data_IF_673491185814
#
_entry.id   IF_673491185814
#
_cell.length_a   1.000
_cell.length_b   1.000
_cell.length_c   1.000
_cell.angle_alpha   90.00
_cell.angle_beta   90.00
_cell.angle_gamma   90.00
#
_symmetry.space_group_name_H-M   'P 1'
#
loop_
_entity.id
_entity.type
_entity.pdbx_description
1 polymer ?
#
# COMPACT_ATOMS: atom_id res chain seq x y z
N UNK A 1 -0.17 24.97 78.40
CA UNK A 1 -1.04 24.03 78.84
C UNK A 1 -2.72 24.53 77.93
N UNK A 2 -2.52 25.21 76.89
CA UNK A 2 -4.01 25.60 75.81
C UNK A 2 -4.79 24.16 75.17
N UNK A 3 -5.87 24.67 75.11
CA UNK A 3 -6.80 23.72 75.38
C UNK A 3 -7.08 24.17 73.34
N UNK A 4 -6.85 22.31 72.56
CA UNK A 4 -7.22 22.60 71.05
C UNK A 4 -8.96 22.60 71.13
N UNK A 5 -9.26 23.70 70.60
CA UNK A 5 -10.79 24.23 70.36
C UNK A 5 -11.41 22.87 69.30
N UNK A 6 -12.18 21.90 69.18
CA UNK A 6 -12.92 20.61 68.68
C UNK A 6 -13.71 21.62 68.24
N UNK A 7 -13.83 22.91 67.76
CA UNK A 7 -15.02 23.04 66.53
C UNK A 7 -14.43 23.14 65.20
N UNK A 8 -13.31 22.95 65.12
CA UNK A 8 -12.44 23.22 63.18
C UNK A 8 -12.53 22.08 62.79
N UNK A 9 -13.17 21.29 63.08
CA UNK A 9 -12.96 19.26 62.34
C UNK A 9 -14.37 18.95 61.33
N UNK A 10 -15.28 19.67 61.36
CA UNK A 10 -16.40 19.42 60.51
C UNK A 10 -16.72 20.10 59.64
N UNK A 11 -15.89 21.09 58.93
CA UNK A 11 -16.01 21.41 57.87
C UNK A 11 -15.19 21.31 56.21
N UNK A 12 -14.76 20.64 56.30
CA UNK A 12 -13.98 19.24 55.29
C UNK A 12 -14.61 17.67 54.35
N UNK A 13 -16.13 18.25 54.58
CA UNK A 13 -16.51 16.86 53.83
C UNK A 13 -17.49 17.22 52.81
N UNK A 14 -17.97 17.95 52.18
CA UNK A 14 -18.46 18.14 51.31
C UNK A 14 -18.23 18.74 49.77
N UNK A 15 -16.94 17.65 48.94
CA UNK A 15 -16.56 18.26 48.21
C UNK A 15 -15.99 16.85 47.31
N UNK A 16 -17.30 15.74 46.74
CA UNK A 16 -17.05 14.39 45.65
C UNK A 16 -17.85 15.27 45.07
N UNK A 17 -16.92 15.89 43.66
CA UNK A 17 -17.32 16.14 42.22
C UNK A 17 -17.25 14.86 41.94
N UNK A 18 -18.84 14.14 41.81
CA UNK A 18 -19.34 13.07 40.58
C UNK A 18 -18.14 13.57 39.48
N UNK A 19 -17.17 13.45 39.06
CA UNK A 19 -16.98 13.09 37.75
C UNK A 19 -17.92 12.03 37.27
N UNK A 20 -18.50 12.64 36.25
CA UNK A 20 -19.61 11.93 35.81
C UNK A 20 -18.89 11.52 34.86
N UNK A 21 -19.45 9.70 34.35
CA UNK A 21 -18.68 9.01 32.90
C UNK A 21 -18.16 10.80 32.04
N UNK A 22 -16.40 10.13 31.65
CA UNK A 22 -16.62 10.96 30.56
C UNK A 22 -17.54 10.75 28.99
N UNK A 23 -18.40 11.28 28.53
CA UNK A 23 -18.73 10.82 27.08
C UNK A 23 -17.63 10.61 26.72
N UNK A 24 -16.97 9.42 26.22
CA UNK A 24 -16.43 9.17 24.69
C UNK A 24 -17.03 9.64 24.22
N UNK A 25 -16.82 11.09 23.45
CA UNK A 25 -17.56 11.51 22.08
C UNK A 25 -16.63 10.29 21.22
N UNK A 26 -17.98 9.62 20.51
CA UNK A 26 -17.84 8.81 19.26
C UNK A 26 -17.70 10.01 18.31
N UNK A 27 -16.36 9.93 17.60
CA UNK A 27 -16.26 10.98 16.44
C UNK A 27 -17.87 10.24 15.59
N UNK A 28 -18.58 11.67 15.20
CA UNK A 28 -19.39 11.47 14.10
C UNK A 28 -18.62 10.22 12.97
N UNK A 29 -19.82 9.66 12.91
CA UNK A 29 -19.70 8.86 11.22
C UNK A 29 -19.38 9.66 10.46
N UNK A 30 -18.53 9.02 9.53
CA UNK A 30 -17.94 9.57 8.32
C UNK A 30 -18.86 9.53 7.55
N UNK A 31 -19.21 10.82 6.77
CA UNK A 31 -20.14 10.74 5.48
C UNK A 31 -19.36 10.19 4.44
N UNK A 32 -18.22 9.40 4.29
CA UNK A 32 -17.57 8.75 3.35
C UNK A 32 -16.12 8.49 3.86
N UNK A 33 -15.68 6.97 2.87
CA UNK A 33 -14.75 6.64 3.63
C UNK A 33 -14.31 6.72 1.60
N UNK A 34 -13.03 7.26 1.54
CA UNK A 34 -11.97 7.34 0.49
C UNK A 34 -10.94 5.85 0.59
N UNK A 35 -11.10 5.37 -0.74
CA UNK A 35 -10.23 4.05 -0.44
C UNK A 35 -9.97 3.57 -1.94
N UNK A 36 -8.42 3.55 -1.83
CA UNK A 36 -7.79 2.88 -3.46
C UNK A 36 -8.31 1.64 -3.88
N UNK A 37 -8.07 1.57 -5.48
CA UNK A 37 -7.96 0.46 -6.26
C UNK A 37 -7.16 0.83 -6.82
N UNK A 38 -6.26 -0.39 -7.47
CA UNK A 38 -5.23 -0.52 -8.48
C UNK A 38 -5.09 -2.20 -8.70
N UNK A 39 -4.43 -1.85 -10.21
CA UNK A 39 -4.34 -2.91 -11.01
C UNK A 39 -2.74 -4.16 -10.14
N UNK A 40 -2.01 -3.50 -9.75
CA UNK A 40 -1.24 -4.52 -8.84
C UNK A 40 -2.07 -5.21 -7.49
N UNK A 41 -3.31 -4.63 -7.28
CA UNK A 41 -4.09 -5.12 -6.13
C UNK A 41 -5.14 -5.62 -6.97
N UNK A 42 -5.60 -6.98 -7.54
CA UNK A 42 -6.55 -7.77 -7.79
C UNK A 42 -7.88 -7.91 -6.88
N UNK A 43 -7.59 -7.83 -5.83
CA UNK A 43 -8.49 -7.84 -4.41
C UNK A 43 -9.58 -6.60 -4.65
N UNK A 44 -8.85 -5.28 -4.42
CA UNK A 44 -9.64 -3.94 -4.73
C UNK A 44 -9.99 -3.71 -5.85
N UNK A 45 -9.65 -4.45 -7.25
CA UNK A 45 -10.62 -4.35 -8.25
C UNK A 45 -11.89 -5.08 -8.20
N UNK A 46 -11.72 -6.81 -7.53
CA UNK A 46 -12.95 -6.95 -7.44
C UNK A 46 -13.87 -6.54 -6.21
N UNK A 47 -13.25 -6.49 -4.66
CA UNK A 47 -13.82 -5.55 -4.10
C UNK A 47 -14.95 -4.37 -4.66
N UNK A 48 -14.61 -3.06 -5.28
CA UNK A 48 -15.11 -2.51 -6.41
C UNK A 48 -15.82 -2.53 -7.41
N UNK A 49 -15.58 -3.62 -8.28
CA UNK A 49 -16.44 -4.10 -8.76
C UNK A 49 -18.06 -4.85 -8.01
N UNK A 50 -17.80 -5.41 -7.19
CA UNK A 50 -18.70 -6.56 -6.57
C UNK A 50 -19.38 -5.72 -5.71
N UNK A 51 -19.31 -4.37 -5.57
CA UNK A 51 -20.00 -3.10 -4.47
C UNK A 51 -19.56 -3.70 -3.09
N UNK A 52 -18.81 -4.54 -2.43
CA UNK A 52 -18.97 -4.88 -0.97
C UNK A 52 -18.78 -3.91 -0.19
N UNK A 53 -17.81 -2.79 -0.05
CA UNK A 53 -18.10 -1.45 0.66
C UNK A 53 -19.51 -1.08 0.57
N UNK A 54 -19.69 -0.75 -0.55
CA UNK A 54 -21.36 0.01 -0.70
C UNK A 54 -22.07 -1.12 0.20
N UNK A 55 -22.37 -2.21 -0.52
CA UNK A 55 -23.56 -2.86 0.77
C UNK A 55 -23.11 -2.72 2.17
N UNK A 56 -22.10 -2.96 2.41
CA UNK A 56 -21.63 -3.40 4.05
C UNK A 56 -21.75 -1.74 4.74
N UNK A 57 -21.75 -1.08 4.09
CA UNK A 57 -22.31 0.46 4.57
C UNK A 57 -22.93 1.41 4.27
N UNK A 58 -24.10 0.54 2.99
CA UNK A 58 -25.30 1.23 3.27
C UNK A 58 -26.63 1.60 4.36
N UNK A 59 -26.76 0.93 5.12
CA UNK A 59 -27.06 1.15 6.17
C UNK A 59 -26.95 2.09 7.16
N UNK A 60 -25.89 2.76 7.19
CA UNK A 60 -24.86 3.83 7.81
C UNK A 60 -25.46 5.22 7.03
N UNK A 61 -25.51 4.84 5.38
CA UNK A 61 -25.46 6.03 5.15
C UNK A 61 -23.80 6.52 4.39
N UNK A 62 -22.55 5.72 4.95
CA UNK A 62 -21.42 6.12 4.84
C UNK A 62 -21.23 6.16 2.94
N UNK A 63 -20.61 7.09 2.16
CA UNK A 63 -20.99 6.65 0.85
C UNK A 63 -19.47 6.06 0.70
N UNK A 64 -18.50 5.38 -0.39
CA UNK A 64 -17.73 5.23 -0.80
C UNK A 64 -17.45 5.93 -1.98
N UNK A 65 -16.36 6.26 -1.82
CA UNK A 65 -15.22 6.92 -3.32
C UNK A 65 -13.85 6.77 -3.20
N UNK A 66 -14.03 5.44 -4.50
CA UNK A 66 -12.56 5.00 -5.18
C UNK A 66 -11.95 5.89 -5.57
N UNK A 67 -10.42 5.87 -5.46
CA UNK A 67 -9.74 6.54 -6.55
C UNK A 67 -8.26 5.94 -6.67
N UNK A 68 -8.53 6.04 -8.12
CA UNK A 68 -7.09 4.98 -8.35
C UNK A 68 -6.00 5.27 -8.29
N UNK A 69 -5.08 4.36 -8.09
CA UNK A 69 -3.64 4.72 -7.71
C UNK A 69 -2.80 3.48 -8.74
N UNK A 70 -1.64 4.39 -8.97
CA UNK A 70 -0.63 3.79 -10.12
C UNK A 70 -0.05 3.02 -9.71
N UNK A 71 0.76 3.44 -8.39
CA UNK A 71 1.84 2.97 -8.03
C UNK A 71 1.69 2.92 -6.01
N UNK A 72 2.34 2.27 -5.37
CA UNK A 72 2.54 2.29 -4.08
C UNK A 72 3.10 3.64 -3.44
N UNK A 73 4.12 4.50 -3.77
CA UNK A 73 4.39 5.95 -3.75
C UNK A 73 3.39 6.89 -3.97
N UNK A 74 2.28 6.84 -5.37
CA UNK A 74 1.11 7.26 -5.65
C UNK A 74 0.47 7.16 -3.78
N UNK A 75 -0.38 6.17 -3.78
CA UNK A 75 -1.04 5.62 -2.30
C UNK A 75 -0.49 6.48 -1.34
N UNK A 76 0.78 5.75 -1.23
CA UNK A 76 0.87 6.73 -0.17
C UNK A 76 0.96 8.11 -0.50
N UNK A 77 1.27 8.67 -1.44
CA UNK A 77 1.56 10.25 -0.82
C UNK A 77 -0.37 11.06 -0.72
N UNK A 78 -1.22 10.16 -1.41
CA UNK A 78 -2.80 10.37 -1.10
C UNK A 78 -2.75 10.04 0.15
N UNK A 79 -2.63 9.00 0.97
CA UNK A 79 -2.77 8.81 2.36
C UNK A 79 -2.13 9.76 3.07
N UNK A 80 -1.16 10.15 2.73
CA UNK A 80 0.32 11.32 3.66
C UNK A 80 -1.08 12.76 3.59
N UNK A 81 -1.68 13.00 1.77
CA UNK A 81 -2.43 14.55 1.92
C UNK A 81 -3.58 14.54 2.13
N UNK A 82 -4.08 12.98 3.25
CA UNK A 82 -5.17 13.15 3.58
C UNK A 82 -6.86 13.09 2.49
N UNK A 83 -5.90 12.46 1.10
CA UNK A 83 -6.70 12.51 -0.03
C UNK A 83 -7.46 10.77 -0.20
N UNK A 84 -6.94 10.19 1.06
CA UNK A 84 -7.74 8.86 1.04
C UNK A 84 -7.79 8.26 2.15
N UNK A 85 -8.41 7.28 3.14
CA UNK A 85 -8.19 6.82 4.00
C UNK A 85 -8.11 6.01 4.23
N UNK A 86 -7.92 4.69 3.07
CA UNK A 86 -7.59 3.60 2.93
C UNK A 86 -6.49 3.88 1.46
N UNK A 87 -5.29 2.62 1.67
CA UNK A 87 -4.35 2.38 0.40
C UNK A 87 -3.80 1.31 0.39
N UNK A 88 -3.63 1.09 -0.82
CA UNK A 88 -3.20 -0.17 -0.97
C UNK A 88 -1.08 0.01 -1.55
N UNK A 89 -0.23 -0.95 -0.66
CA UNK A 89 0.70 -0.27 -0.90
C UNK A 89 1.70 -2.39 -0.81
N UNK A 90 2.91 -1.92 -1.33
CA UNK A 90 3.94 -2.69 -1.17
C UNK A 90 4.66 -3.01 -0.11
N UNK A 91 5.21 -3.82 1.27
CA UNK A 91 5.00 -3.67 2.43
C UNK A 91 6.27 -3.11 2.83
N UNK A 92 7.27 -2.93 1.65
CA UNK A 92 8.98 -2.23 2.10
C UNK A 92 8.30 -1.14 1.31
N UNK A 93 7.14 -0.53 0.46
CA UNK A 93 7.37 1.09 0.38
C UNK A 93 6.30 1.48 1.57
N UNK A 94 5.43 0.70 2.21
CA UNK A 94 5.21 1.13 3.39
C UNK A 94 6.06 1.51 4.60
N UNK A 95 6.49 0.53 4.55
CA UNK A 95 7.88 1.04 5.60
C UNK A 95 8.76 2.00 5.57
N UNK A 96 9.15 2.06 4.20
CA UNK A 96 9.89 2.88 4.21
C UNK A 96 9.26 4.60 4.54
N UNK A 97 8.21 4.27 4.13
CA UNK A 97 7.36 6.12 3.70
C UNK A 97 6.97 5.84 5.68
N UNK A 98 6.92 5.13 6.46
CA UNK A 98 6.47 5.44 8.31
C UNK A 98 7.59 5.80 8.41
N UNK A 99 9.09 5.16 8.15
CA UNK A 99 10.38 5.18 8.97
C UNK A 99 10.79 7.46 8.52
N UNK A 100 9.87 7.83 7.03
CA UNK A 100 9.96 9.08 6.65
C UNK A 100 8.89 9.55 7.32
N UNK A 101 7.91 9.45 8.15
CA UNK A 101 7.37 10.15 9.14
C UNK A 101 5.79 10.57 8.58
N UNK A 102 5.55 9.29 7.09
CA UNK A 102 3.96 9.61 6.89
C UNK A 102 2.88 8.46 7.90
N UNK A 103 1.85 9.55 8.02
CA UNK A 103 0.97 8.73 9.29
C UNK A 103 0.53 7.38 8.95
N UNK A 104 0.58 6.74 8.17
CA UNK A 104 -0.15 5.33 8.48
C UNK A 104 -0.06 4.08 9.16
N UNK A 105 -0.76 3.65 9.36
CA UNK A 105 -0.95 1.92 9.67
C UNK A 105 -1.18 0.99 9.10
N UNK A 106 -0.70 -0.23 8.81
CA UNK A 106 -0.54 -1.66 7.89
C UNK A 106 -1.69 -1.89 8.73
N UNK A 107 -2.61 -2.53 8.34
CA UNK A 107 -3.60 -3.38 9.08
C UNK A 107 -4.21 -4.63 8.55
N UNK A 108 -3.75 -4.50 7.39
CA UNK A 108 -3.93 -6.12 6.32
C UNK A 108 -3.06 -6.36 5.20
N UNK A 109 -2.90 -7.59 5.41
CA UNK A 109 -1.56 -8.23 4.01
C UNK A 109 -2.66 -9.23 3.54
N UNK A 110 -3.21 -8.07 2.10
CA UNK A 110 -4.31 -8.98 1.22
C UNK A 110 -3.49 -9.84 0.09
N UNK A 111 -2.21 -10.19 -0.26
CA UNK A 111 -1.74 -11.03 -0.78
C UNK A 111 0.25 -11.27 -0.77
N UNK A 112 0.71 -12.49 -0.95
CA UNK A 112 2.06 -12.33 -1.21
C UNK A 112 2.54 -12.97 -2.52
N UNK A 113 2.98 -11.84 -3.54
CA UNK A 113 2.94 -12.06 -4.83
C UNK A 113 4.20 -11.92 -4.86
N UNK A 114 4.62 -12.78 -6.26
CA UNK A 114 5.90 -12.22 -6.97
C UNK A 114 5.83 -11.54 -7.94
N UNK A 115 5.18 -10.17 -7.70
CA UNK A 115 5.06 -9.35 -8.77
C UNK A 115 6.16 -8.11 -8.70
N UNK A 116 7.47 -8.48 -8.90
CA UNK A 116 8.77 -8.11 -9.52
C UNK A 116 9.64 -8.31 -10.04
N UNK A 117 10.01 -8.47 -10.70
CA UNK A 117 11.55 -8.82 -11.32
C UNK A 117 12.49 -7.78 -11.64
N UNK A 118 13.60 -8.12 -12.43
CA UNK A 118 14.57 -7.36 -13.29
C UNK A 118 14.02 -7.88 -15.08
N UNK A 119 14.20 -6.80 -15.42
CA UNK A 119 13.38 -7.13 -16.91
C UNK A 119 14.12 -6.47 -17.72
N UNK A 120 14.54 -7.02 -18.99
CA UNK A 120 15.29 -6.53 -19.70
C UNK A 120 14.57 -7.50 -21.64
N UNK A 121 14.85 -6.62 -22.68
CA UNK A 121 14.15 -7.05 -24.04
C UNK A 121 14.75 -8.36 -24.65
N UNK A 122 14.24 -9.33 -25.32
CA UNK A 122 14.97 -11.13 -25.75
C UNK A 122 15.89 -10.77 -26.07
N UNK A 123 16.44 -9.73 -26.77
CA UNK A 123 17.79 -9.82 -27.83
C UNK A 123 18.65 -9.13 -26.66
N UNK A 124 18.56 -9.24 -25.41
CA UNK A 124 19.63 -8.13 -24.70
C UNK A 124 20.46 -9.25 -24.57
N UNK A 125 21.56 -8.84 -24.16
CA UNK A 125 23.07 -9.66 -23.27
C UNK A 125 22.98 -9.75 -21.72
N UNK A 126 22.12 -8.52 -21.21
CA UNK A 126 22.00 -8.95 -20.12
C UNK A 126 21.45 -10.37 -19.82
N UNK A 127 21.94 -11.26 -18.50
CA UNK A 127 21.68 -12.24 -18.13
C UNK A 127 21.72 -12.00 -16.44
N UNK A 128 22.92 -10.97 -16.23
CA UNK A 128 22.56 -11.68 -14.13
C UNK A 128 22.58 -9.72 -14.08
N UNK A 129 22.65 -9.46 -12.76
CA UNK A 129 22.40 -8.36 -12.37
C UNK A 129 23.68 -7.95 -12.29
N UNK A 130 25.21 -8.49 -12.47
CA UNK A 130 26.00 -7.61 -12.30
C UNK A 130 26.38 -6.83 -14.40
N UNK A 131 25.55 -7.58 -14.77
CA UNK A 131 25.73 -7.08 -16.53
C UNK A 131 24.91 -5.90 -16.65
N UNK A 132 23.89 -5.18 -15.12
CA UNK A 132 23.34 -4.03 -15.04
C UNK A 132 24.76 -2.65 -15.15
N UNK A 133 25.86 -3.25 -14.76
CA UNK A 133 27.32 -2.25 -14.42
C UNK A 133 27.56 -0.70 -15.54
N UNK A 134 27.06 0.22 -15.46
CA UNK A 134 27.12 1.23 -16.57
C UNK A 134 25.62 1.32 -17.37
N UNK A 135 24.89 0.46 -17.22
CA UNK A 135 23.18 0.19 -17.75
C UNK A 135 22.40 1.20 -17.35
N UNK A 136 21.47 1.77 -18.27
CA UNK A 136 19.82 2.87 -18.34
C UNK A 136 19.56 1.41 -17.70
N UNK A 137 18.38 2.02 -16.69
CA UNK A 137 17.49 1.29 -15.77
C UNK A 137 16.22 1.65 -14.94
N UNK A 138 15.25 1.92 -15.95
CA UNK A 138 13.79 2.36 -15.68
C UNK A 138 13.23 1.71 -14.11
N UNK A 139 12.71 2.72 -13.51
CA UNK A 139 12.26 2.59 -12.29
C UNK A 139 11.08 3.48 -11.91
N UNK A 140 10.16 3.14 -10.73
CA UNK A 140 9.51 4.09 -9.91
C UNK A 140 10.06 3.85 -8.39
N UNK A 141 10.25 5.87 -8.33
CA UNK A 141 11.35 5.64 -6.83
C UNK A 141 10.00 5.05 -5.60
N UNK A 142 10.51 4.38 -4.94
CA UNK A 142 9.91 4.17 -3.69
C UNK A 142 9.18 3.05 -3.51
N UNK A 143 9.54 2.43 -4.97
CA UNK A 143 7.98 1.16 -4.85
C UNK A 143 8.76 -0.51 -4.71
N UNK A 144 8.69 -1.38 -4.32
CA UNK A 144 8.94 -2.56 -4.54
C UNK A 144 9.72 -3.02 -5.40
N UNK A 145 9.50 -2.52 -6.64
CA UNK A 145 10.40 -2.51 -7.92
C UNK A 145 11.87 -2.12 -7.85
N UNK A 146 11.98 -0.52 -6.92
CA UNK A 146 13.39 0.04 -6.16
C UNK A 146 13.85 -0.46 -5.80
N UNK A 147 12.94 -0.65 -4.65
CA UNK A 147 13.76 -1.59 -3.50
C UNK A 147 14.49 -2.89 -3.63
N UNK A 148 13.56 -3.86 -4.70
CA UNK A 148 13.89 -5.07 -5.42
C UNK A 148 15.06 -5.12 -6.17
N UNK A 149 15.50 -3.49 -7.19
CA UNK A 149 16.50 -3.83 -7.95
C UNK A 149 17.98 -3.39 -6.94
N UNK A 150 17.69 -2.66 -6.10
CA UNK A 150 18.46 -1.93 -5.21
C UNK A 150 19.18 -2.96 -4.22
N UNK A 151 18.50 -4.01 -3.79
CA UNK A 151 18.78 -5.10 -3.19
C UNK A 151 19.79 -6.44 -4.15
N UNK A 152 19.05 -6.52 -5.05
CA UNK A 152 19.76 -6.87 -6.11
C UNK A 152 21.31 -6.53 -6.47
N UNK A 153 21.44 -5.20 -6.87
CA UNK A 153 22.59 -4.64 -6.98
C UNK A 153 23.66 -4.94 -5.90
N UNK A 154 23.26 -4.63 -4.65
CA UNK A 154 23.73 -5.00 -3.17
C UNK A 154 24.21 -6.26 -3.14
N UNK A 155 23.73 -7.88 -3.75
CA UNK A 155 23.59 -8.45 -3.55
C UNK A 155 24.96 -9.09 -4.85
N UNK A 156 24.72 -8.22 -5.67
CA UNK A 156 25.90 -8.38 -6.66
C UNK A 156 27.26 -7.84 -6.60
N UNK A 157 26.99 -7.26 -5.69
CA UNK A 157 28.34 -5.82 -4.96
C UNK A 157 28.60 -4.61 -5.84
N UNK A 158 27.40 -4.33 -6.23
CA UNK A 158 26.63 -3.02 -6.97
C UNK A 158 25.90 -1.88 -6.38
N UNK A 159 26.29 -1.33 -6.52
CA UNK A 159 25.29 0.45 -5.98
C UNK A 159 24.54 0.76 -7.18
N UNK A 160 23.46 1.69 -6.87
CA UNK A 160 23.01 2.78 -7.72
C UNK A 160 23.44 4.08 -8.49
N UNK A 161 25.05 3.76 -7.59
CA UNK A 161 26.04 4.34 -8.70
C UNK A 161 26.61 3.72 -9.71
N UNK A 162 26.55 2.57 -9.93
CA UNK A 162 27.03 1.65 -10.70
C UNK A 162 26.36 1.52 -11.93
N UNK A 163 25.13 1.97 -11.83
CA UNK A 163 23.75 2.34 -12.81
C UNK A 163 23.48 3.68 -13.67
N UNK A 164 22.67 3.80 -14.43
CA UNK A 164 22.44 5.28 -14.60
C UNK A 164 20.66 5.03 -14.77
N UNK A 165 20.24 5.21 -13.23
CA UNK A 165 18.41 5.48 -12.87
C UNK A 165 17.58 6.21 -13.78
N UNK A 166 16.94 5.47 -14.65
CA UNK A 166 16.01 6.33 -15.51
C UNK A 166 14.61 6.35 -14.20
N UNK A 167 14.23 7.49 -13.97
CA UNK A 167 13.23 7.37 -13.25
C UNK A 167 11.68 7.67 -13.90
N UNK A 168 10.91 6.96 -13.43
CA UNK A 168 9.33 7.02 -14.10
C UNK A 168 7.93 7.63 -13.17
N UNK A 169 7.43 8.22 -13.87
CA UNK A 169 6.28 7.85 -12.48
C UNK A 169 5.26 7.10 -12.66
N UNK A 170 5.34 5.93 -13.60
CA UNK A 170 3.95 4.75 -13.21
C UNK A 170 5.25 3.38 -14.34
N UNK A 171 5.07 2.44 -13.90
CA UNK A 171 5.43 1.36 -13.91
C UNK A 171 5.54 0.97 -15.56
N UNK A 172 3.56 1.30 -16.31
CA UNK A 172 3.72 1.18 -17.76
C UNK A 172 4.75 2.03 -18.95
N UNK A 173 5.13 3.35 -18.13
CA UNK A 173 6.00 4.34 -18.70
C UNK A 173 7.77 3.10 -18.83
N UNK A 174 8.08 2.73 -17.60
CA UNK A 174 9.55 1.91 -17.57
C UNK A 174 9.05 0.59 -18.21
N UNK A 175 8.53 -0.07 -18.78
CA UNK A 175 8.14 -1.08 -19.64
C UNK A 175 8.29 -0.74 -21.33
N UNK A 176 7.47 0.72 -21.40
CA UNK A 176 7.24 1.41 -22.86
C UNK A 176 8.52 1.31 -23.27
N UNK A 177 9.18 2.49 -22.41
CA UNK A 177 10.91 2.69 -22.48
C UNK A 177 11.65 1.53 -22.57
N UNK A 178 11.60 0.84 -22.11
CA UNK A 178 12.45 -0.81 -22.20
C UNK A 178 11.90 -1.18 -23.43
N UNK A 179 11.41 -1.49 -24.03
CA UNK A 179 10.41 -2.08 -25.23
C UNK A 179 10.66 -0.98 -26.60
N UNK A 180 10.95 0.41 -26.37
CA UNK A 180 11.00 1.51 -27.32
C UNK A 180 13.24 1.05 -27.32
N UNK A 181 13.58 0.74 -26.78
CA UNK A 181 15.19 0.81 -26.60
C UNK A 181 15.77 1.90 -25.83
N UNK A 182 14.78 2.68 -25.29
CA UNK A 182 15.21 3.92 -24.27
C UNK A 182 16.02 3.83 -22.83
N UNK A 183 16.23 2.43 -22.41
CA UNK A 183 16.29 1.80 -21.32
C UNK A 183 16.97 0.49 -21.41
N UNK A 184 18.10 -0.18 -20.93
CA UNK A 184 18.60 -1.56 -21.61
C UNK A 184 17.92 -2.81 -20.42
N UNK A 185 17.12 -2.36 -19.14
CA UNK A 185 16.69 -2.56 -18.02
C UNK A 185 15.48 -2.06 -17.64
N UNK A 186 14.49 -2.87 -17.10
CA UNK A 186 13.61 -2.35 -16.01
C UNK A 186 13.27 -3.19 -14.67
N UNK A 187 12.57 -2.13 -13.78
CA UNK A 187 12.52 -3.14 -12.56
C UNK A 187 10.98 -3.12 -12.70
N UNK A 188 10.29 -4.00 -12.94
CA UNK A 188 9.40 -4.44 -13.70
C UNK A 188 8.31 -4.99 -12.40
N UNK A 189 7.13 -4.48 -12.68
CA UNK A 189 6.00 -5.03 -11.76
C UNK A 189 4.68 -5.00 -12.83
N UNK A 190 3.98 -6.65 -12.26
CA UNK A 190 3.19 -7.31 -12.80
C UNK A 190 1.66 -6.02 -12.61
N UNK A 191 0.90 -6.01 -13.25
CA UNK A 191 0.25 -7.25 -14.57
C UNK A 191 1.46 -6.63 -15.64
N UNK A 192 2.01 -5.14 -15.81
CA UNK A 192 2.57 -4.69 -16.75
C UNK A 192 3.80 -5.73 -17.40
N UNK A 193 4.40 -6.22 -16.67
CA UNK A 193 5.98 -7.21 -16.20
C UNK A 193 4.91 -7.85 -17.68
N UNK A 194 4.25 -8.83 -17.09
CA UNK A 194 3.81 -10.06 -17.79
C UNK A 194 3.03 -9.55 -19.61
N UNK A 195 2.22 -8.51 -18.91
CA UNK A 195 1.84 -8.02 -20.66
C UNK A 195 3.37 -7.62 -21.40
N UNK A 196 4.43 -7.49 -20.98
CA UNK A 196 5.50 -7.49 -21.72
C UNK A 196 6.07 -8.80 -22.29
N UNK A 197 6.24 -9.63 -21.44
CA UNK A 197 6.79 -11.32 -21.65
C UNK A 197 5.98 -11.63 -22.71
N UNK A 198 4.86 -11.29 -22.78
CA UNK A 198 3.55 -12.05 -23.68
C UNK A 198 3.20 -11.24 -25.06
N UNK A 199 3.41 -9.58 -25.18
CA UNK A 199 3.33 -9.34 -26.68
C UNK A 199 4.60 -8.71 -26.60
N UNK A 200 5.91 -8.63 -26.27
CA UNK A 200 7.17 -8.17 -26.77
C UNK A 200 8.30 -9.25 -26.41
N UNK A 201 8.04 -10.24 -26.13
CA UNK A 201 9.03 -11.26 -25.64
C UNK A 201 10.25 -10.70 -24.88
N UNK A 202 9.79 -9.54 -23.61
CA UNK A 202 10.65 -9.55 -23.11
C UNK A 202 11.16 -10.33 -21.89
N UNK A 203 12.60 -10.14 -21.02
CA UNK A 203 12.54 -11.53 -20.47
C UNK A 203 12.82 -11.15 -18.89
N UNK A 204 12.31 -12.06 -17.98
CA UNK A 204 12.46 -11.63 -16.94
C UNK A 204 14.36 -12.28 -16.57
N UNK A 205 15.30 -11.44 -16.31
CA UNK A 205 16.73 -12.38 -16.35
C UNK A 205 16.91 -11.72 -14.87
N UNK A 206 16.37 -11.54 -14.02
CA UNK A 206 16.27 -11.71 -12.39
C UNK A 206 15.25 -11.51 -11.73
N UNK A 207 15.34 -13.42 -11.44
CA UNK A 207 13.56 -13.35 -9.98
C UNK A 207 14.35 -14.03 -9.05
N UNK A 208 13.67 -13.45 -7.66
CA UNK A 208 14.11 -13.60 -6.36
C UNK A 208 12.61 -13.08 -5.62
N UNK A 209 11.45 -14.61 -5.89
CA UNK A 209 9.96 -14.31 -4.87
C UNK A 209 10.51 -14.62 -2.99
N UNK A 210 11.50 -14.93 -2.84
CA UNK A 210 11.99 -14.30 -1.15
C UNK A 210 11.74 -13.25 -1.04
N UNK A 211 12.81 -12.24 -2.53
CA UNK A 211 13.09 -10.44 -1.92
C UNK A 211 12.05 -9.80 -2.24
N UNK A 212 10.53 -10.54 -2.85
CA UNK A 212 9.40 -9.27 -3.07
C UNK A 212 8.94 -9.43 -1.37
N UNK A 213 8.10 -8.33 -1.34
CA UNK A 213 7.32 -8.29 -0.37
C UNK A 213 5.93 -8.01 -0.86
N UNK A 214 4.98 -8.12 0.76
CA UNK A 214 3.53 -8.32 0.57
C UNK A 214 2.73 -7.10 0.38
N UNK A 215 1.83 -7.52 -0.30
CA UNK A 215 0.30 -6.77 -0.70
C UNK A 215 -0.33 -5.86 0.73
N UNK A 216 -0.08 -5.09 1.04
CA UNK A 216 -0.54 -4.47 2.37
C UNK A 216 -1.64 -3.29 2.14
N UNK A 217 -2.74 -3.14 2.87
CA UNK A 217 -3.98 -2.55 3.08
C UNK A 217 -3.11 -1.63 4.02
N UNK A 218 -3.23 -0.18 3.96
CA UNK A 218 -2.51 0.56 4.86
C UNK A 218 -4.09 1.55 5.33
N UNK A 219 -3.92 2.17 6.89
CA UNK A 219 -5.29 2.91 6.80
C UNK A 219 -4.46 4.33 7.42
N UNK A 220 -4.98 5.55 7.08
CA UNK A 220 -4.28 6.95 7.89
C UNK A 220 -4.70 6.71 9.11
N UNK A 221 -4.09 7.30 9.92
CA UNK A 221 -3.35 7.15 11.45
C UNK A 221 -4.68 7.55 12.19
N UNK A 222 -4.79 8.98 11.96
CA UNK A 222 -6.06 10.01 12.04
C UNK A 222 -7.65 9.18 11.72
N UNK A 223 -8.04 8.92 10.82
CA UNK A 223 -9.05 8.45 10.26
C UNK A 223 -8.95 6.22 11.31
N UNK A 224 -8.30 5.70 11.20
CA UNK A 224 -8.19 4.73 12.29
C UNK A 224 -8.41 5.30 13.20
N UNK A 225 -7.83 6.30 14.03
CA UNK A 225 -8.18 6.74 15.47
C UNK A 225 -9.79 7.08 15.66
N UNK A 226 -10.36 7.75 15.10
CA UNK A 226 -11.29 8.91 14.88
C UNK A 226 -12.46 7.67 14.44
N UNK A 227 -12.27 6.61 13.90
CA UNK A 227 -13.57 5.84 13.13
C UNK A 227 -12.90 4.15 13.15
N UNK A 228 -12.61 4.02 14.51
CA UNK A 228 -12.00 2.32 14.98
C UNK A 228 -12.97 1.49 14.42
N UNK A 229 -14.27 1.75 14.90
CA UNK A 229 -15.33 0.61 14.13
C UNK A 229 -15.25 0.32 13.17
N UNK A 230 -15.22 1.17 12.11
CA UNK A 230 -14.62 1.04 10.42
C UNK A 230 -14.05 0.14 10.27
N UNK A 231 -13.07 -0.03 10.56
CA UNK A 231 -11.45 -0.30 10.38
C UNK A 231 -11.64 -2.14 10.12
N UNK A 232 -12.48 -2.75 11.34
CA UNK A 232 -12.76 -4.42 11.03
C UNK A 232 -14.01 -4.59 10.06
N UNK A 233 -14.53 -3.60 9.63
CA UNK A 233 -16.03 -3.88 8.54
C UNK A 233 -15.35 -3.69 7.34
N UNK A 234 -14.14 -3.18 7.03
CA UNK A 234 -13.16 -3.19 5.90
C UNK A 234 -12.90 -4.26 5.11
N UNK A 235 -11.90 -4.30 6.63
CA UNK A 235 -11.09 -5.79 6.79
C UNK A 235 -12.30 -6.95 6.48
N UNK A 236 -13.20 -7.02 6.80
CA UNK A 236 -14.35 -8.32 6.72
C UNK A 236 -14.47 -8.11 5.12
N UNK A 237 -14.76 -7.25 4.56
CA UNK A 237 -15.16 -6.64 3.29
C UNK A 237 -13.76 -7.01 2.34
N UNK A 238 -13.16 -6.93 2.68
CA UNK A 238 -11.34 -7.27 1.88
C UNK A 238 -11.09 -8.63 2.03
N UNK A 239 -11.48 -9.49 2.78
CA UNK A 239 -11.13 -10.99 3.29
C UNK A 239 -12.34 -11.65 2.39
N UNK A 240 -13.43 -10.93 2.14
CA UNK A 240 -14.58 -11.66 1.46
C UNK A 240 -13.94 -11.82 0.25
N UNK A 241 -13.67 -10.44 -0.67
CA UNK A 241 -13.16 -10.26 -1.54
C UNK A 241 -11.76 -11.02 -1.99
N UNK A 242 -10.90 -11.07 -1.42
CA UNK A 242 -9.99 -11.58 -1.35
C UNK A 242 -10.51 -13.81 -1.17
N UNK A 243 -11.15 -13.54 -0.66
CA UNK A 243 -11.68 -15.12 -0.86
C UNK A 243 -12.61 -15.68 -2.07
N UNK A 244 -13.11 -14.67 -2.00
CA UNK A 244 -13.69 -14.88 -3.95
C UNK A 244 -12.93 -15.27 -5.00
N UNK A 245 -12.09 -14.24 -4.94
CA UNK A 245 -10.87 -13.99 -5.78
C UNK A 245 -10.33 -15.26 -5.92
N UNK A 246 -10.00 -16.03 -5.17
CA UNK A 246 -8.95 -17.46 -4.90
C UNK A 246 -10.21 -18.41 -5.44
N UNK A 247 -11.11 -18.35 -5.41
CA UNK A 247 -12.16 -19.88 -5.69
C UNK A 247 -12.85 -19.22 -7.21
N UNK A 248 -12.91 -18.31 -8.02
CA UNK A 248 -13.68 -17.27 -8.98
C UNK A 248 -11.99 -17.05 -9.92
N UNK A 249 -11.11 -17.38 -9.78
CA UNK A 249 -10.02 -17.22 -10.66
C UNK A 249 -10.14 -16.91 -12.32
N UNK A 250 -11.16 -16.97 -12.81
CA UNK A 250 -11.31 -16.95 -14.14
C UNK A 250 -12.36 -15.36 -14.23
N UNK A 251 -13.40 -15.29 -13.49
CA UNK A 251 -14.30 -13.60 -13.26
C UNK A 251 -12.94 -13.20 -12.74
N UNK A 252 -12.27 -13.49 -11.96
CA UNK A 252 -11.12 -12.12 -11.81
C UNK A 252 -10.45 -11.56 -12.92
N UNK A 253 -10.02 -12.53 -13.74
CA UNK A 253 -9.54 -12.44 -14.69
C UNK A 253 -10.49 -11.70 -15.48
N UNK A 254 -11.56 -11.69 -15.89
CA UNK A 254 -12.22 -10.44 -16.79
C UNK A 254 -12.28 -9.54 -16.35
N UNK A 255 -11.85 -9.46 -15.09
CA UNK A 255 -12.09 -7.76 -14.71
C UNK A 255 -10.69 -6.99 -15.06
N UNK A 256 -9.58 -7.61 -15.41
CA UNK A 256 -8.43 -7.02 -15.84
C UNK A 256 -8.38 -6.41 -17.46
N UNK A 257 -9.37 -7.17 -18.09
CA UNK A 257 -9.70 -6.98 -19.52
C UNK A 257 -10.39 -6.34 -19.99
#
# INVERSE_FOLDING_TARGET
MTAIDRRLLLAAASGLTFLGPSSLWAADKPKEIRIDWATYNPVSMLLKEKGYLEKEFAKDAIAIRWVQTNSSSNALQFLNAGSIDFGSTAGSAALVARINGNPIKSIYVYSRPEWTALVTTKDSKINKVEDLKGKKVAMVRGTDPHIFLVRALFSAGLTDKDITPVLVQQHADGGNLLIRGDVDAWAGLDPMMAQHEIKDGARLFYRNPAANTWGILNAREEFAKDHADIIPRVLAAYEEARRYSLAHYDELKQIFI
#
